data_IF_217558280944
#
_entry.id   IF_217558280944
#
_cell.length_a   1.000
_cell.length_b   1.000
_cell.length_c   1.000
_cell.angle_alpha   90.00
_cell.angle_beta   90.00
_cell.angle_gamma   90.00
#
_symmetry.space_group_name_H-M   'P 1'
#
loop_
_entity.id
_entity.type
_entity.pdbx_description
1 polymer ?
#
# COMPACT_ATOMS: atom_id res chain seq x y z
N UNK A 1 -62.47 39.57 -22.49
CA UNK A 1 -61.31 39.19 -23.40
C UNK A 1 -60.17 39.95 -23.12
N UNK A 2 -59.67 39.53 -22.04
CA UNK A 2 -57.97 39.71 -21.92
C UNK A 2 -56.71 38.73 -21.73
N UNK A 3 -55.72 39.29 -23.14
CA UNK A 3 -54.78 38.56 -22.77
C UNK A 3 -53.99 38.25 -21.35
N UNK A 4 -53.75 37.76 -20.62
CA UNK A 4 -53.05 37.49 -19.61
C UNK A 4 -51.53 37.52 -19.94
N UNK A 5 -50.44 38.75 -18.91
CA UNK A 5 -49.15 38.52 -19.44
C UNK A 5 -48.62 37.53 -18.87
N UNK A 6 -48.52 36.40 -19.07
CA UNK A 6 -48.26 34.94 -18.85
C UNK A 6 -46.72 34.39 -19.51
N UNK A 7 -46.37 35.52 -20.35
CA UNK A 7 -45.29 35.05 -21.29
C UNK A 7 -44.03 36.20 -21.34
N UNK A 8 -43.91 36.60 -20.16
CA UNK A 8 -42.39 37.12 -19.55
C UNK A 8 -41.51 36.76 -18.31
N UNK A 9 -41.02 36.05 -18.09
CA UNK A 9 -40.11 36.45 -16.94
C UNK A 9 -38.94 35.57 -16.63
N UNK A 10 -38.06 35.07 -17.17
CA UNK A 10 -36.39 34.76 -16.62
C UNK A 10 -36.42 33.58 -15.10
N UNK A 11 -36.04 32.72 -15.70
CA UNK A 11 -35.37 31.60 -14.88
C UNK A 11 -34.23 32.00 -14.09
N UNK A 12 -34.29 32.16 -13.21
CA UNK A 12 -33.53 32.62 -11.85
C UNK A 12 -33.00 30.92 -11.29
N UNK A 13 -31.17 31.01 -11.26
CA UNK A 13 -31.05 29.74 -10.21
C UNK A 13 -31.56 29.49 -8.93
N UNK A 14 -31.77 28.79 -8.44
CA UNK A 14 -32.34 28.06 -6.93
C UNK A 14 -31.56 28.31 -5.88
N UNK A 15 -32.13 28.95 -5.00
CA UNK A 15 -31.22 29.56 -3.63
C UNK A 15 -31.06 28.70 -2.87
N UNK A 16 -29.42 28.80 -2.23
CA UNK A 16 -29.02 27.42 -0.89
C UNK A 16 -30.08 27.86 0.19
N UNK A 17 -30.14 26.31 0.63
CA UNK A 17 -31.07 26.25 1.81
C UNK A 17 -31.16 26.26 3.10
N UNK A 18 -31.58 27.05 4.20
CA UNK A 18 -31.95 28.09 5.00
C UNK A 18 -31.04 27.23 6.32
N UNK A 19 -30.00 27.27 7.13
CA UNK A 19 -29.73 26.97 8.20
C UNK A 19 -30.89 27.22 8.94
N UNK A 20 -31.11 26.05 9.92
CA UNK A 20 -31.86 25.75 10.92
C UNK A 20 -31.44 26.00 12.23
N UNK A 21 -32.37 26.76 13.02
CA UNK A 21 -31.76 27.64 13.86
C UNK A 21 -32.11 26.35 15.31
N UNK A 22 -31.15 25.83 15.93
CA UNK A 22 -31.61 24.98 17.30
C UNK A 22 -31.16 26.01 18.30
N UNK A 23 -32.39 26.28 19.45
CA UNK A 23 -32.05 26.90 20.51
C UNK A 23 -30.98 26.62 21.51
N UNK A 24 -30.47 27.17 22.16
CA UNK A 24 -29.60 26.88 22.83
C UNK A 24 -29.84 25.97 24.18
N UNK A 25 -29.30 25.38 24.93
CA UNK A 25 -28.66 24.57 25.85
C UNK A 25 -27.18 24.60 26.07
N UNK A 26 -26.60 26.10 26.93
CA UNK A 26 -25.27 26.13 26.92
C UNK A 26 -24.94 25.21 28.07
N UNK A 27 -23.86 24.46 27.74
CA UNK A 27 -22.79 23.44 28.44
C UNK A 27 -21.97 24.61 28.15
N UNK A 28 -20.60 24.64 29.03
CA UNK A 28 -19.64 25.30 28.62
C UNK A 28 -18.64 24.61 27.92
N UNK A 29 -18.68 24.77 26.84
CA UNK A 29 -17.75 24.05 25.99
C UNK A 29 -16.49 24.88 26.18
N UNK A 30 -15.71 24.12 27.19
CA UNK A 30 -14.35 24.78 27.78
C UNK A 30 -13.71 24.21 25.89
N UNK A 31 -13.00 25.47 25.38
CA UNK A 31 -11.88 25.60 24.13
C UNK A 31 -10.88 24.76 24.90
N UNK A 32 -11.02 23.94 24.38
CA UNK A 32 -9.63 22.79 25.14
C UNK A 32 -8.63 23.68 23.88
N UNK A 33 -7.76 24.79 24.35
CA UNK A 33 -6.94 25.25 24.08
C UNK A 33 -5.62 24.42 24.27
N UNK A 34 -5.22 24.24 23.27
CA UNK A 34 -4.01 22.72 23.34
C UNK A 34 -2.70 23.45 24.52
N UNK A 35 -2.69 22.92 25.30
CA UNK A 35 -1.64 22.95 26.45
C UNK A 35 0.18 22.67 26.33
N UNK A 36 0.50 24.04 25.35
CA UNK A 36 1.87 24.07 24.63
C UNK A 36 3.08 23.24 25.76
N UNK A 37 2.75 22.47 26.85
CA UNK A 37 3.26 21.79 27.14
C UNK A 37 3.32 19.97 27.29
N UNK A 38 1.86 19.29 26.29
CA UNK A 38 1.50 18.46 26.51
C UNK A 38 2.15 17.91 24.71
N UNK A 39 3.50 17.02 24.80
CA UNK A 39 3.74 16.43 23.37
C UNK A 39 2.62 16.15 23.16
N UNK A 40 2.40 15.59 21.22
CA UNK A 40 1.32 15.52 20.55
C UNK A 40 1.86 13.86 20.78
N UNK A 41 0.28 13.48 20.85
CA UNK A 41 0.85 11.68 20.82
C UNK A 41 1.07 11.56 19.02
N UNK A 42 1.61 10.31 19.21
CA UNK A 42 2.01 9.37 17.84
C UNK A 42 0.71 9.12 17.06
N UNK A 43 -0.22 8.69 17.97
CA UNK A 43 -1.80 8.40 17.26
C UNK A 43 -2.26 9.79 16.74
N UNK A 44 -2.23 10.64 17.32
CA UNK A 44 -2.72 11.95 16.77
C UNK A 44 -1.87 12.52 15.80
N UNK A 45 -0.50 12.68 15.00
CA UNK A 45 -0.18 13.07 14.27
C UNK A 45 0.13 11.87 13.38
N UNK A 46 -0.45 10.76 13.12
CA UNK A 46 -0.44 9.79 12.62
C UNK A 46 -2.06 10.15 11.95
N UNK A 47 -3.07 10.45 12.61
CA UNK A 47 -4.36 10.56 12.20
C UNK A 47 -4.26 12.38 11.43
N UNK A 48 -3.27 12.74 11.36
CA UNK A 48 -3.52 14.10 10.92
C UNK A 48 -3.93 15.46 12.14
N UNK A 49 -4.12 15.17 13.24
CA UNK A 49 -5.04 16.01 14.09
C UNK A 49 -4.31 16.56 15.01
N UNK A 50 -2.41 16.18 15.04
CA UNK A 50 -1.47 17.03 15.81
C UNK A 50 -0.54 17.24 14.45
N UNK A 51 0.06 18.85 14.56
CA UNK A 51 1.00 19.24 13.66
C UNK A 51 2.40 19.01 14.41
N UNK A 52 3.72 18.47 14.03
CA UNK A 52 4.36 19.05 14.71
C UNK A 52 5.36 19.25 13.30
N UNK A 53 6.64 20.27 13.48
CA UNK A 53 7.68 21.01 12.89
C UNK A 53 8.53 19.68 12.42
N UNK A 54 9.36 19.58 13.41
CA UNK A 54 11.00 18.40 13.30
C UNK A 54 10.34 16.81 13.66
N UNK A 55 9.76 16.20 12.63
CA UNK A 55 9.46 14.61 12.73
C UNK A 55 10.58 13.89 13.04
N UNK A 56 11.81 14.21 12.41
CA UNK A 56 12.72 13.39 12.98
C UNK A 56 12.92 13.59 14.21
N UNK A 57 13.35 14.28 15.03
CA UNK A 57 13.83 14.71 16.31
C UNK A 57 12.54 13.95 17.31
N UNK A 58 10.99 14.52 16.84
CA UNK A 58 10.20 13.53 17.74
C UNK A 58 10.45 11.69 17.44
N UNK A 59 10.13 11.93 16.23
CA UNK A 59 10.24 10.37 16.06
C UNK A 59 11.37 9.40 16.74
N UNK A 60 12.56 9.62 16.60
CA UNK A 60 13.99 9.64 17.04
C UNK A 60 13.23 9.20 18.83
N UNK A 61 13.57 10.26 19.16
CA UNK A 61 13.15 10.24 20.95
C UNK A 61 12.05 9.29 20.70
N UNK A 62 10.67 9.01 20.66
CA UNK A 62 10.17 7.87 20.80
C UNK A 62 10.86 6.68 20.88
N UNK A 63 10.95 6.63 19.46
CA UNK A 63 11.46 5.38 19.27
C UNK A 63 12.61 4.76 19.79
N UNK A 64 13.42 5.79 20.24
CA UNK A 64 14.84 5.04 21.53
C UNK A 64 14.14 5.11 22.74
N UNK A 65 13.11 5.28 23.47
CA UNK A 65 12.44 5.00 24.54
C UNK A 65 11.86 3.87 24.36
N UNK A 66 11.60 3.05 23.47
CA UNK A 66 10.89 1.69 23.06
C UNK A 66 11.47 0.73 22.53
N UNK A 67 12.79 1.02 22.81
CA UNK A 67 13.55 0.08 21.66
C UNK A 67 13.71 -1.49 22.93
N UNK A 68 13.68 -2.66 22.16
CA UNK A 68 14.09 -3.94 22.89
C UNK A 68 15.17 -4.52 22.57
N UNK A 69 15.76 -5.16 23.28
CA UNK A 69 16.77 -5.89 23.33
C UNK A 69 16.30 -7.26 22.18
N UNK A 70 16.99 -7.59 20.97
CA UNK A 70 16.79 -8.87 19.89
C UNK A 70 18.24 -9.95 20.42
N UNK A 71 17.75 -11.22 19.83
CA UNK A 71 18.35 -11.89 19.38
C UNK A 71 19.83 -11.57 18.28
N UNK A 72 20.99 -11.82 18.02
CA UNK A 72 21.95 -11.45 17.21
C UNK A 72 21.88 -11.58 15.86
N UNK A 73 20.96 -12.87 15.47
CA UNK A 73 20.16 -13.48 13.94
C UNK A 73 19.20 -12.38 13.45
N UNK A 74 19.09 -11.42 14.24
CA UNK A 74 17.44 -10.65 14.63
C UNK A 74 18.31 -9.00 13.25
N UNK A 75 17.71 -9.04 12.50
CA UNK A 75 18.54 -7.27 11.46
C UNK A 75 18.23 -6.57 12.59
N UNK A 76 19.31 -5.66 12.74
CA UNK A 76 19.02 -4.49 13.62
C UNK A 76 19.07 -3.01 12.83
N UNK A 77 18.76 -1.94 12.63
CA UNK A 77 19.17 -0.67 12.20
C UNK A 77 19.42 0.11 13.43
N UNK A 78 20.33 1.03 13.99
CA UNK A 78 20.54 1.60 15.11
C UNK A 78 19.51 2.91 15.03
N UNK A 79 19.06 3.65 16.00
CA UNK A 79 18.64 4.40 16.00
C UNK A 79 19.08 5.88 14.96
N UNK A 80 20.18 5.95 15.49
CA UNK A 80 21.49 7.02 14.43
C UNK A 80 21.37 6.47 13.38
N UNK A 81 21.36 5.59 12.80
CA UNK A 81 21.65 4.82 11.22
C UNK A 81 20.20 5.59 10.43
N UNK A 82 19.55 5.14 11.17
CA UNK A 82 17.90 5.00 10.48
C UNK A 82 17.57 6.59 10.64
N UNK A 83 18.26 7.66 11.27
CA UNK A 83 17.99 9.13 11.06
C UNK A 83 18.80 9.66 10.46
N UNK A 84 19.98 9.04 10.43
CA UNK A 84 20.87 9.65 9.26
C UNK A 84 20.16 9.06 7.65
N UNK A 85 20.04 7.70 7.31
CA UNK A 85 18.99 7.39 6.04
C UNK A 85 17.80 8.13 5.72
N UNK A 86 16.64 8.59 6.79
CA UNK A 86 16.04 9.49 6.65
C UNK A 86 16.63 10.59 6.12
N UNK A 87 17.23 11.47 6.91
CA UNK A 87 17.72 12.82 7.18
C UNK A 87 18.60 12.72 5.21
N UNK A 88 19.34 11.44 4.76
CA UNK A 88 20.50 11.79 4.09
C UNK A 88 19.04 11.59 2.74
N UNK A 89 18.04 11.31 3.35
CA UNK A 89 16.85 10.94 1.52
C UNK A 89 15.75 12.35 1.58
N UNK A 90 15.83 13.16 2.64
CA UNK A 90 14.75 14.34 2.75
C UNK A 90 15.31 15.23 1.64
N UNK A 91 15.39 15.01 0.31
CA UNK A 91 15.33 16.29 -1.00
C UNK A 91 14.84 15.73 -2.12
N UNK A 92 14.59 16.54 -2.93
CA UNK A 92 13.72 15.97 -4.51
C UNK A 92 14.09 14.70 -4.94
N UNK A 93 15.15 14.37 -4.79
CA UNK A 93 15.56 12.69 -5.06
C UNK A 93 16.06 12.06 -4.37
N UNK A 94 15.36 11.87 -3.08
CA UNK A 94 14.99 10.63 -2.17
C UNK A 94 14.66 9.66 -2.87
N UNK A 95 15.05 8.67 -2.30
CA UNK A 95 15.26 6.96 -2.52
C UNK A 95 15.01 6.34 -1.49
N UNK A 96 14.15 6.84 -0.38
CA UNK A 96 14.00 5.60 0.34
C UNK A 96 12.98 5.33 0.41
N UNK A 97 13.31 3.27 0.92
CA UNK A 97 11.73 3.06 1.16
C UNK A 97 11.73 2.75 2.34
N UNK A 98 10.27 2.04 2.88
CA UNK A 98 9.66 1.04 3.97
C UNK A 98 8.98 0.23 3.89
N UNK A 99 9.22 -0.83 4.33
CA UNK A 99 8.16 -1.81 4.71
C UNK A 99 7.64 -1.98 5.99
N UNK A 100 6.56 -1.49 6.37
CA UNK A 100 5.16 -1.52 7.33
C UNK A 100 5.26 -2.97 7.69
N UNK A 101 4.93 -3.39 8.20
CA UNK A 101 3.71 -4.77 9.00
C UNK A 101 2.33 -3.74 9.41
N UNK A 102 1.49 -3.87 9.12
CA UNK A 102 0.21 -3.41 9.50
C UNK A 102 -0.59 -4.32 9.88
N UNK A 103 -0.97 -4.38 11.21
CA UNK A 103 -2.06 -5.32 11.76
C UNK A 103 -3.39 -4.27 11.37
N UNK A 104 -3.58 -4.27 10.38
CA UNK A 104 -5.25 -3.08 10.68
C UNK A 104 -6.69 -4.22 11.17
N UNK A 105 -7.74 -3.52 11.51
CA UNK A 105 -8.48 -4.61 12.33
C UNK A 105 -9.52 -5.12 11.32
N UNK A 106 -9.89 -4.00 9.96
CA UNK A 106 -10.23 -4.59 8.91
C UNK A 106 -9.73 -5.76 8.02
N UNK A 107 -8.39 -5.16 7.77
CA UNK A 107 -7.82 -5.74 6.41
C UNK A 107 -7.40 -7.10 6.78
N UNK A 108 -6.73 -7.23 8.07
CA UNK A 108 -6.03 -8.06 8.85
C UNK A 108 -4.13 -7.39 8.87
N UNK A 109 -3.56 -8.13 8.67
CA UNK A 109 -2.35 -8.24 8.69
C UNK A 109 -1.92 -8.50 7.39
N UNK A 110 -0.93 -7.65 6.77
CA UNK A 110 -0.20 -7.05 5.48
C UNK A 110 0.97 -6.22 5.87
N UNK A 111 1.11 -6.08 4.52
CA UNK A 111 2.55 -5.75 4.41
C UNK A 111 2.78 -4.05 3.62
N UNK A 112 2.93 -2.75 3.94
CA UNK A 112 2.91 -1.83 3.35
C UNK A 112 4.28 -1.23 2.55
N UNK A 113 4.60 -1.74 1.61
CA UNK A 113 5.81 -1.30 0.33
C UNK A 113 5.46 0.45 0.61
N UNK A 114 6.30 1.00 1.25
CA UNK A 114 6.11 2.52 0.33
C UNK A 114 7.68 2.90 -0.15
N UNK A 115 7.59 3.88 -1.16
CA UNK A 115 8.79 4.53 -1.93
C UNK A 115 8.33 5.61 -2.08
N UNK A 116 9.64 6.27 -1.60
CA UNK A 116 10.03 7.78 -1.79
C UNK A 116 9.83 8.06 -3.69
N UNK A 117 9.06 9.39 -4.00
CA UNK A 117 9.46 9.47 -4.62
C UNK A 117 9.83 11.32 -4.95
N UNK A 118 9.27 11.99 -4.28
CA UNK A 118 9.96 13.42 -4.28
C UNK A 118 10.16 13.60 -2.61
N UNK A 119 10.62 15.04 -2.53
CA UNK A 119 10.77 15.22 -0.86
C UNK A 119 9.88 14.82 0.08
N UNK A 120 8.65 15.55 -0.04
CA UNK A 120 7.74 14.99 0.89
C UNK A 120 6.79 13.90 0.88
N UNK A 121 6.57 13.00 -0.56
CA UNK A 121 5.78 12.21 -0.97
C UNK A 121 6.09 11.21 -1.36
N UNK A 122 5.46 9.88 -0.94
CA UNK A 122 5.86 8.86 -1.40
C UNK A 122 4.20 7.76 -1.40
N UNK A 123 4.81 6.82 -2.73
CA UNK A 123 3.44 6.03 -2.96
C UNK A 123 3.80 4.53 -2.40
N UNK A 124 2.60 4.06 -2.31
CA UNK A 124 2.26 3.23 -1.56
C UNK A 124 1.84 1.75 -2.01
N UNK A 125 2.07 0.30 -1.53
CA UNK A 125 1.45 -0.63 -1.88
C UNK A 125 1.26 -1.67 -0.83
N UNK A 126 -0.07 -2.06 -0.11
CA UNK A 126 -0.73 -3.01 0.38
C UNK A 126 -0.33 -4.12 -0.32
N UNK A 127 0.61 -5.20 0.50
CA UNK A 127 1.04 -6.44 -0.11
C UNK A 127 0.30 -7.88 1.06
N UNK A 128 -0.98 -8.06 1.13
CA UNK A 128 -1.61 -8.96 1.80
C UNK A 128 -1.05 -10.00 2.52
N UNK A 129 0.19 -10.59 1.35
CA UNK A 129 0.59 -11.91 1.65
C UNK A 129 2.15 -12.22 2.00
N UNK A 130 2.98 -10.63 2.08
CA UNK A 130 4.23 -10.17 2.62
C UNK A 130 4.83 -10.34 1.00
N UNK A 131 6.45 -9.90 1.37
CA UNK A 131 6.91 -9.88 0.10
C UNK A 131 7.08 -11.72 -0.47
N UNK A 132 7.87 -11.58 -1.55
CA UNK A 132 8.19 -13.34 -2.07
C UNK A 132 9.59 -13.79 -1.56
N UNK A 133 9.88 -14.11 -0.64
CA UNK A 133 11.29 -14.42 -0.58
C UNK A 133 12.02 -16.36 -0.95
N UNK A 134 10.82 -16.92 -1.44
CA UNK A 134 11.24 -18.06 -1.92
C UNK A 134 11.74 -18.42 -3.64
N UNK A 135 12.28 -18.41 -4.10
CA UNK A 135 12.44 -18.43 -5.79
C UNK A 135 11.68 -19.76 -6.37
N UNK A 136 11.22 -20.77 -5.43
CA UNK A 136 10.92 -21.73 -5.70
C UNK A 136 9.67 -22.23 -5.24
N UNK A 137 8.60 -21.01 -4.52
CA UNK A 137 7.31 -20.90 -4.24
C UNK A 137 6.28 -21.70 -5.31
N UNK A 138 5.16 -22.09 -4.92
CA UNK A 138 4.18 -22.29 -5.50
C UNK A 138 3.19 -21.71 -5.81
N UNK A 139 3.45 -20.61 -5.15
CA UNK A 139 3.18 -19.12 -5.13
C UNK A 139 3.72 -18.34 -5.89
N UNK A 140 4.21 -18.32 -6.42
CA UNK A 140 5.78 -16.89 -7.75
C UNK A 140 5.03 -15.49 -7.49
N UNK A 141 3.73 -15.42 -7.69
CA UNK A 141 3.52 -14.13 -7.31
C UNK A 141 2.95 -13.51 -5.84
N UNK A 142 2.11 -12.26 -5.90
CA UNK A 142 1.92 -12.06 -4.80
C UNK A 142 0.92 -10.47 -5.41
N UNK A 143 -0.32 -10.23 -4.97
CA UNK A 143 -0.86 -9.40 -5.22
C UNK A 143 -0.37 -8.02 -4.22
N UNK A 144 -0.14 -6.99 -5.15
CA UNK A 144 0.54 -5.46 -4.45
C UNK A 144 -0.88 -4.66 -4.49
N UNK A 145 -1.85 -4.11 -3.76
CA UNK A 145 -2.77 -3.15 -3.83
C UNK A 145 -2.41 -1.64 -3.86
N UNK A 146 -1.97 -0.75 -5.13
CA UNK A 146 -1.91 0.51 -4.82
C UNK A 146 -2.74 1.02 -3.64
N UNK A 147 -2.21 2.13 -2.57
CA UNK A 147 -2.73 2.88 -1.78
C UNK A 147 -2.54 4.47 -1.82
N UNK A 148 -3.15 5.05 -1.24
CA UNK A 148 -3.29 5.84 -1.52
C UNK A 148 -1.81 6.81 -1.18
N UNK A 149 -1.11 8.05 -1.52
CA UNK A 149 -0.01 8.69 -1.63
C UNK A 149 0.36 9.06 0.10
N UNK A 150 1.07 8.78 0.49
CA UNK A 150 1.74 8.76 1.93
C UNK A 150 2.89 10.18 2.16
N UNK A 151 2.76 10.75 3.26
CA UNK A 151 3.94 11.58 3.55
C UNK A 151 5.66 11.07 3.93
N UNK A 152 6.67 11.67 3.07
CA UNK A 152 7.75 11.29 3.61
C UNK A 152 8.11 10.80 4.91
N UNK A 153 7.08 11.76 5.73
CA UNK A 153 7.82 11.29 7.87
C UNK A 153 7.00 9.89 8.23
N UNK A 154 5.70 9.61 7.09
CA UNK A 154 5.16 8.46 7.48
C UNK A 154 6.75 6.87 7.56
N UNK A 155 7.82 7.30 7.08
CA UNK A 155 8.58 6.47 6.70
C UNK A 155 9.21 6.33 8.57
N UNK A 156 9.00 6.87 9.35
CA UNK A 156 9.66 7.67 10.51
C UNK A 156 8.64 6.35 11.94
N UNK A 157 7.15 5.80 11.15
CA UNK A 157 5.87 5.93 12.56
C UNK A 157 6.31 4.41 12.57
N UNK A 158 6.22 3.91 14.01
CA UNK A 158 5.68 2.86 15.07
C UNK A 158 4.37 3.55 15.78
N UNK A 159 3.44 2.92 15.05
CA UNK A 159 2.44 3.11 16.24
C UNK A 159 0.87 1.81 16.07
N UNK A 160 0.19 2.41 17.64
CA UNK A 160 -1.30 1.45 17.24
C UNK A 160 -2.39 2.03 17.90
N UNK A 161 -3.17 1.84 17.33
CA UNK A 161 -4.62 2.51 17.84
C UNK A 161 -5.75 1.69 17.36
N UNK A 162 -6.84 1.88 18.30
CA UNK A 162 -7.86 0.46 18.13
C UNK A 162 -8.93 0.79 16.94
N UNK A 163 -8.30 2.06 16.33
CA UNK A 163 -9.21 2.35 14.53
C UNK A 163 -8.44 1.85 13.62
N UNK A 164 -6.26 2.07 13.70
CA UNK A 164 -6.03 1.76 12.54
C UNK A 164 -5.19 0.34 12.57
N UNK A 165 -4.98 -0.20 14.11
CA UNK A 165 -4.46 -1.17 14.64
C UNK A 165 -2.46 -0.58 14.50
N UNK A 166 -1.97 -1.83 14.52
CA UNK A 166 -0.11 -1.46 14.79
C UNK A 166 0.27 -1.35 13.64
N UNK A 167 1.03 -0.64 13.44
CA UNK A 167 2.10 0.48 12.51
C UNK A 167 3.60 -0.22 12.91
N UNK A 168 4.58 -0.81 12.61
CA UNK A 168 5.67 -1.49 12.58
C UNK A 168 6.42 -1.10 11.63
N UNK A 169 7.98 -0.67 11.59
CA UNK A 169 9.14 -1.07 10.43
C UNK A 169 9.57 -2.33 10.33
N UNK A 170 9.16 -3.32 9.76
CA UNK A 170 9.60 -4.33 9.29
C UNK A 170 10.94 -4.73 8.87
N UNK A 171 11.69 -3.45 7.59
CA UNK A 171 12.48 -3.44 6.88
C UNK A 171 12.47 -1.68 6.33
N UNK A 172 13.46 -1.27 6.41
CA UNK A 172 13.44 0.16 5.71
C UNK A 172 15.40 0.08 4.85
N UNK A 173 15.28 1.10 4.05
CA UNK A 173 16.32 0.85 3.22
C UNK A 173 16.23 1.98 2.26
N UNK A 174 17.24 2.01 1.12
CA UNK A 174 16.93 2.80 -0.40
C UNK A 174 16.71 1.68 -1.38
N UNK A 175 16.40 2.17 -3.01
CA UNK A 175 15.56 1.53 -3.77
C UNK A 175 16.71 2.02 -4.77
N UNK A 176 16.69 1.39 -6.04
CA UNK A 176 17.40 1.32 -6.87
C UNK A 176 15.79 0.84 -8.05
N UNK A 177 16.13 1.38 -9.34
CA UNK A 177 15.34 0.83 -10.24
C UNK A 177 16.29 0.71 -11.42
N UNK A 178 15.46 -0.68 -11.67
CA UNK A 178 16.37 -1.24 -12.65
C UNK A 178 15.83 -1.23 -14.13
N UNK A 179 16.40 -0.99 -15.22
CA UNK A 179 16.03 -0.96 -16.34
C UNK A 179 14.88 -1.83 -16.98
N UNK A 180 14.14 -1.70 -17.73
CA UNK A 180 12.70 -2.91 -18.14
C UNK A 180 14.08 -3.41 -19.32
N UNK A 181 13.78 -4.95 -19.40
CA UNK A 181 14.26 -5.75 -20.31
C UNK A 181 13.95 -5.51 -21.50
N UNK A 182 14.42 -4.36 -22.45
CA UNK A 182 14.01 -4.32 -24.17
C UNK A 182 14.44 -5.20 -24.79
N UNK A 183 13.35 -6.66 -25.34
CA UNK A 183 13.71 -7.37 -26.42
C UNK A 183 14.97 -7.04 -27.04
N UNK A 184 16.44 -7.70 -26.86
CA UNK A 184 17.61 -7.76 -28.00
C UNK A 184 16.51 -8.25 -29.43
N UNK A 185 16.50 -7.79 -30.20
CA UNK A 185 16.20 -8.50 -31.49
C UNK A 185 17.51 -9.25 -31.57
N UNK A 186 18.50 -9.90 -31.20
CA UNK A 186 19.43 -11.18 -31.62
C UNK A 186 19.60 -12.26 -29.88
N UNK A 187 19.22 -12.44 -30.05
CA UNK A 187 20.03 -13.97 -29.46
C UNK A 187 18.72 -15.21 -29.39
N UNK A 188 19.06 -16.25 -29.79
CA UNK A 188 18.54 -17.63 -29.44
C UNK A 188 19.12 -17.49 -28.03
N UNK A 189 18.08 -17.52 -27.11
CA UNK A 189 18.37 -17.49 -25.84
C UNK A 189 17.21 -17.95 -24.91
N UNK A 190 16.69 -18.68 -24.36
CA UNK A 190 15.80 -19.54 -24.08
C UNK A 190 14.69 -18.99 -23.19
N UNK A 191 13.28 -18.74 -23.94
CA UNK A 191 11.90 -18.37 -23.29
C UNK A 191 11.95 -18.12 -21.68
N UNK A 192 11.44 -17.02 -21.29
CA UNK A 192 10.98 -16.85 -19.95
C UNK A 192 10.27 -17.49 -19.82
N UNK A 193 10.02 -18.97 -19.43
CA UNK A 193 9.33 -20.00 -19.09
C UNK A 193 7.68 -19.32 -18.50
N UNK A 194 7.54 -18.15 -17.77
CA UNK A 194 6.38 -17.53 -16.76
C UNK A 194 6.21 -16.65 -16.89
N UNK A 195 5.50 -16.27 -18.57
CA UNK A 195 4.22 -15.54 -19.13
C UNK A 195 3.82 -16.89 -19.69
N UNK A 196 2.43 -16.69 -18.73
CA UNK A 196 1.27 -17.17 -19.71
C UNK A 196 0.06 -16.02 -20.76
N UNK A 197 1.05 -15.10 -21.01
CA UNK A 197 0.39 -14.09 -21.84
C UNK A 197 1.65 -13.59 -23.33
N UNK A 198 0.48 -14.34 -23.72
CA UNK A 198 0.97 -14.14 -25.38
C UNK A 198 0.67 -13.02 -25.55
N UNK A 199 1.68 -12.09 -25.65
CA UNK A 199 1.90 -10.54 -26.33
C UNK A 199 1.85 -11.02 -28.06
N UNK A 200 1.13 -11.20 -28.46
CA UNK A 200 0.63 -10.58 -29.70
C UNK A 200 1.02 -9.14 -29.68
N UNK A 201 2.09 -8.87 -30.83
CA UNK A 201 2.89 -7.96 -30.56
C UNK A 201 1.43 -7.01 -31.39
N UNK A 202 0.85 -6.00 -31.44
CA UNK A 202 -0.11 -5.29 -31.80
C UNK A 202 0.68 -4.44 -32.10
N UNK A 203 1.11 -3.88 -33.42
CA UNK A 203 2.34 -3.08 -33.83
C UNK A 203 1.20 -1.37 -33.62
N UNK A 204 1.38 -0.67 -32.59
CA UNK A 204 1.25 0.18 -32.45
C UNK A 204 2.32 1.35 -33.14
N UNK A 205 1.86 1.56 -34.39
CA UNK A 205 2.19 2.53 -35.54
C UNK A 205 2.03 3.58 -34.93
N UNK A 206 2.09 4.17 -33.72
CA UNK A 206 2.74 5.84 -33.39
C UNK A 206 3.53 6.04 -33.77
N UNK A 207 3.65 6.76 -34.74
CA UNK A 207 5.06 7.75 -35.12
C UNK A 207 6.05 8.29 -33.78
N UNK A 208 6.48 7.44 -33.41
CA UNK A 208 7.05 8.07 -32.59
C UNK A 208 8.31 8.54 -33.10
N UNK A 209 8.66 9.83 -33.00
CA UNK A 209 8.64 11.28 -32.98
C UNK A 209 10.62 10.76 -32.57
N UNK A 210 11.18 10.44 -33.51
CA UNK A 210 12.65 10.09 -32.60
C UNK A 210 13.53 11.05 -31.80
N UNK A 211 13.17 11.25 -31.05
CA UNK A 211 13.52 11.91 -29.36
C UNK A 211 14.10 10.81 -29.38
N UNK A 212 15.37 10.58 -30.01
CA UNK A 212 16.65 10.22 -29.32
C UNK A 212 16.35 10.42 -27.86
N UNK A 213 16.47 10.24 -26.74
CA UNK A 213 16.77 10.67 -25.35
C UNK A 213 17.76 11.58 -25.50
N UNK A 214 17.87 12.76 -26.03
CA UNK A 214 18.75 13.80 -25.50
C UNK A 214 19.55 13.33 -24.46
N UNK A 215 21.12 13.04 -24.92
CA UNK A 215 22.00 12.69 -23.86
C UNK A 215 22.22 13.92 -22.99
N UNK A 216 20.90 14.10 -22.02
CA UNK A 216 21.25 15.21 -20.84
C UNK A 216 22.33 14.49 -20.36
N UNK A 217 23.85 14.93 -20.42
CA UNK A 217 24.61 14.64 -19.25
C UNK A 217 24.47 14.63 -17.96
N UNK A 218 22.83 14.13 -17.02
CA UNK A 218 22.75 14.02 -16.35
C UNK A 218 22.35 13.05 -15.59
N UNK A 219 22.72 12.80 -14.31
CA UNK A 219 22.97 11.75 -13.61
C UNK A 219 21.34 11.48 -13.42
N UNK A 220 21.01 10.12 -13.68
CA UNK A 220 19.26 10.14 -14.00
C UNK A 220 19.29 9.82 -12.38
N UNK A 221 18.54 10.47 -11.32
CA UNK A 221 17.95 10.02 -10.31
C UNK A 221 17.38 8.95 -10.46
N UNK A 222 17.18 8.13 -8.92
CA UNK A 222 16.67 6.75 -8.66
C UNK A 222 14.68 7.07 -8.70
N UNK A 223 14.33 8.81 -8.44
CA UNK A 223 13.27 8.74 -8.46
C UNK A 223 12.28 9.18 -9.44
N UNK A 224 13.42 9.94 -10.27
CA UNK A 224 12.82 9.56 -11.99
C UNK A 224 12.53 8.30 -12.69
N UNK A 225 13.86 7.60 -12.44
CA UNK A 225 13.08 6.24 -13.28
C UNK A 225 11.96 5.95 -12.52
N UNK A 226 11.52 5.99 -11.34
CA UNK A 226 10.56 5.20 -10.44
C UNK A 226 9.54 5.96 -11.36
N UNK A 227 8.83 7.31 -11.10
CA UNK A 227 7.96 7.77 -11.83
C UNK A 227 7.85 7.44 -13.23
N UNK A 228 8.62 7.00 -13.95
CA UNK A 228 8.80 7.16 -15.28
C UNK A 228 7.99 5.14 -15.16
N UNK A 229 8.93 4.19 -14.31
CA UNK A 229 8.47 3.00 -14.80
C UNK A 229 7.17 2.70 -13.81
N UNK A 230 6.44 3.84 -12.75
CA UNK A 230 5.12 3.33 -12.40
C UNK A 230 3.95 4.07 -13.34
N UNK A 231 4.29 5.21 -14.80
CA UNK A 231 3.93 5.28 -15.84
C UNK A 231 3.34 4.01 -16.69
N UNK A 232 4.49 3.62 -16.92
CA UNK A 232 4.81 2.72 -17.83
C UNK A 232 4.00 1.30 -16.94
N UNK A 233 3.75 1.39 -16.42
CA UNK A 233 3.27 -0.14 -15.50
C UNK A 233 3.46 -0.62 -15.15
N UNK A 234 5.04 -0.91 -15.62
CA UNK A 234 6.52 -2.08 -15.44
C UNK A 234 7.59 -1.18 -14.37
N UNK A 235 7.03 -1.78 -12.92
CA UNK A 235 8.40 -1.58 -12.53
C UNK A 235 9.63 -2.71 -12.13
N UNK A 236 10.78 -2.52 -12.00
CA UNK A 236 11.50 -3.53 -11.57
C UNK A 236 12.50 -2.74 -10.72
N UNK A 237 12.85 -3.49 -9.58
CA UNK A 237 12.65 -2.47 -8.08
C UNK A 237 13.94 -3.61 -6.97
N UNK A 238 14.74 -2.94 -7.25
CA UNK A 238 16.24 -3.21 -6.20
C UNK A 238 15.68 -2.78 -5.19
N UNK A 239 15.85 -3.61 -3.81
CA UNK A 239 15.24 -3.21 -2.63
C UNK A 239 16.89 -3.31 -1.41
N UNK A 240 17.69 -2.43 -1.25
CA UNK A 240 19.13 -2.37 -0.45
C UNK A 240 18.11 -2.13 1.30
N UNK A 241 17.41 -3.29 1.91
CA UNK A 241 17.54 -3.03 2.75
C UNK A 241 17.92 -3.41 4.22
N UNK A 242 17.64 -3.11 5.36
CA UNK A 242 18.51 -4.13 6.57
C UNK A 242 18.38 -5.20 6.68
N UNK A 243 17.07 -5.80 6.26
CA UNK A 243 16.34 -7.33 6.51
C UNK A 243 16.29 -7.63 5.33
N UNK A 244 16.11 -6.89 4.47
CA UNK A 244 16.29 -7.74 2.92
C UNK A 244 17.75 -8.62 2.78
N UNK A 245 17.46 -9.60 2.07
CA UNK A 245 18.55 -10.30 1.37
C UNK A 245 19.20 -9.45 0.43
N UNK A 246 20.83 -9.25 0.47
CA UNK A 246 21.46 -8.52 -0.67
C UNK A 246 20.98 -8.80 -2.25
N UNK A 247 20.82 -7.69 -2.78
CA UNK A 247 20.48 -7.84 -4.37
C UNK A 247 18.92 -8.51 -4.39
N UNK A 248 18.32 -8.27 -3.24
CA UNK A 248 16.92 -8.51 -3.37
C UNK A 248 15.96 -8.23 -4.27
N UNK A 249 15.35 -8.32 -5.57
CA UNK A 249 14.78 -7.35 -6.54
C UNK A 249 13.56 -7.96 -6.97
N UNK A 250 12.59 -6.95 -6.93
CA UNK A 250 11.46 -7.26 -7.61
C UNK A 250 10.67 -6.70 -8.74
N UNK A 251 10.15 -7.65 -9.35
CA UNK A 251 9.11 -6.81 -10.76
C UNK A 251 7.97 -6.90 -10.19
N UNK A 252 7.33 -5.66 -10.52
CA UNK A 252 5.59 -5.42 -10.19
C UNK A 252 5.34 -4.48 -11.60
N UNK A 253 4.16 -5.44 -12.01
CA UNK A 253 3.31 -5.28 -13.25
C UNK A 253 1.93 -4.74 -12.81
N UNK A 254 1.07 -3.78 -13.44
CA UNK A 254 -0.06 -3.13 -13.76
C UNK A 254 -0.96 -4.33 -15.03
N UNK A 255 -2.00 -5.54 -14.73
CA UNK A 255 -2.43 -5.90 -16.24
C UNK A 255 -3.02 -4.62 -16.86
N UNK A 256 -3.01 -5.33 -17.91
CA UNK A 256 -3.48 -4.25 -19.28
C UNK A 256 -5.04 -4.06 -18.80
N UNK A 257 -5.98 -5.24 -18.59
CA UNK A 257 -6.93 -5.53 -18.18
C UNK A 257 -7.95 -4.95 -17.50
N UNK A 258 -7.09 -4.38 -16.51
CA UNK A 258 -8.10 -2.95 -15.56
C UNK A 258 -9.00 -1.97 -16.25
N UNK A 259 -9.77 -2.31 -16.95
CA UNK A 259 -10.65 -1.34 -17.56
C UNK A 259 -11.30 -1.08 -15.83
N UNK A 260 -11.04 0.29 -15.73
CA UNK A 260 -11.64 1.03 -14.56
C UNK A 260 -13.11 0.94 -14.40
N UNK A 261 -13.25 -0.52 -13.41
CA UNK A 261 -14.58 -0.78 -12.87
C UNK A 261 -14.55 0.24 -11.33
N UNK A 262 -14.98 1.48 -12.16
CA UNK A 262 -15.49 2.90 -11.18
C UNK A 262 -16.84 1.81 -10.27
N UNK A 263 -16.85 1.83 -8.97
CA UNK A 263 -18.01 1.48 -8.27
C UNK A 263 -19.31 2.02 -9.20
N UNK A 264 -20.34 1.64 -9.72
CA UNK A 264 -21.24 2.54 -10.01
C UNK A 264 -22.07 2.19 -8.52
N UNK A 265 -22.11 3.87 -8.29
CA UNK A 265 -23.17 4.17 -6.74
C UNK A 265 -24.50 3.77 -7.52
N UNK A 266 -24.78 2.49 -7.07
CA UNK A 266 -26.25 1.62 -7.11
C UNK A 266 -27.03 2.58 -6.22
N UNK A 267 -27.92 3.60 -7.10
CA UNK A 267 -29.06 4.31 -6.70
C UNK A 267 -30.15 3.24 -5.84
N UNK A 268 -30.06 3.60 -4.99
CA UNK A 268 -30.86 2.77 -3.87
C UNK A 268 -32.45 2.80 -4.24
N UNK A 269 -33.03 1.91 -5.32
CA UNK A 269 -34.27 1.45 -5.55
C UNK A 269 -35.38 1.83 -4.07
N UNK A 270 -36.27 2.73 -3.99
CA UNK A 270 -37.23 2.91 -2.87
C UNK A 270 -37.91 1.81 -2.59
N UNK A 271 -37.39 0.87 -2.33
CA UNK A 271 -39.28 -0.29 -2.02
C UNK A 271 -40.11 0.27 -1.27
N UNK A 272 -41.21 0.62 -2.11
CA UNK A 272 -42.28 0.86 -1.60
C UNK A 272 -42.78 -1.35 -0.69
N UNK A 273 -43.74 -0.76 0.47
CA UNK A 273 -43.67 -2.03 1.26
C UNK A 273 -44.72 -2.99 1.06
N UNK A 274 -44.71 -4.48 1.05
CA UNK A 274 -45.42 -5.40 1.71
C UNK A 274 -46.50 -5.80 0.61
N UNK A 275 -46.98 -7.20 0.29
CA UNK A 275 -47.80 -8.02 0.86
C UNK A 275 -47.72 -9.68 0.26
N UNK A 276 -47.20 -10.21 2.32
CA UNK A 276 -47.21 -11.33 2.69
C UNK A 276 -48.74 -12.68 1.90
N UNK A 277 -47.76 -13.21 1.24
CA UNK A 277 -48.85 -14.28 0.97
C UNK A 277 -48.20 -16.06 1.08
N UNK A 278 -48.93 -16.35 2.46
CA UNK A 278 -48.64 -17.55 3.14
C UNK A 278 -49.24 -18.86 1.84
N UNK A 279 -48.65 -20.08 1.56
CA UNK A 279 -49.22 -21.52 1.32
C UNK A 279 -48.21 -22.61 1.80
N UNK A 280 -48.92 -23.13 2.49
CA UNK A 280 -48.10 -24.67 2.75
C UNK A 280 -48.30 -26.04 2.00
N UNK A 281 -47.38 -26.45 2.04
CA UNK A 281 -47.47 -28.06 1.41
C UNK A 281 -46.40 -28.67 1.01
N UNK A 282 -45.35 -29.17 1.69
CA UNK A 282 -45.77 -31.11 1.40
C UNK A 282 -45.08 -31.43 0.46
N UNK A 283 -43.64 -32.56 0.65
CA UNK A 283 -42.78 -33.67 1.35
C UNK A 283 -42.14 -34.00 0.48
N UNK A 284 -40.99 -34.75 1.11
CA UNK A 284 -39.71 -35.71 0.54
C UNK A 284 -38.86 -35.10 -0.26
N UNK A 285 -37.15 -35.66 0.62
CA UNK A 285 -36.00 -36.69 0.45
C UNK A 285 -35.19 -35.80 -1.03
N UNK A 286 -34.05 -35.81 -0.29
CA UNK A 286 -32.47 -36.14 -0.58
C UNK A 286 -32.49 -36.05 -2.06
N UNK A 287 -31.03 -35.07 -1.91
CA UNK A 287 -29.71 -35.32 -2.87
C UNK A 287 -28.86 -34.24 -2.05
N UNK A 288 -27.33 -35.03 -1.44
CA UNK A 288 -26.63 -33.87 -1.30
C UNK A 288 -26.13 -33.28 -2.83
N UNK A 289 -25.72 -31.82 -3.02
CA UNK A 289 -24.74 -30.97 -3.49
C UNK A 289 -25.09 -30.05 -2.97
N UNK A 290 -22.99 -30.15 -2.69
CA UNK A 290 -22.43 -29.37 -1.89
C UNK A 290 -21.94 -27.92 -3.21
N UNK A 291 -22.82 -27.20 -3.06
CA UNK A 291 -22.73 -25.86 -3.65
C UNK A 291 -21.72 -25.16 -3.12
N UNK A 292 -20.53 -24.93 -3.41
CA UNK A 292 -19.62 -23.56 -3.17
C UNK A 292 -19.95 -22.44 -3.04
N UNK A 293 -20.43 -21.99 -1.54
CA UNK A 293 -21.30 -20.71 -1.23
C UNK A 293 -20.15 -19.77 -1.66
N UNK A 294 -19.84 -19.03 -2.26
CA UNK A 294 -19.08 -17.74 -2.36
C UNK A 294 -19.69 -16.86 -1.01
N UNK A 295 -18.47 -16.32 -0.41
CA UNK A 295 -18.57 -16.14 0.82
C UNK A 295 -19.16 -14.50 0.53
N UNK A 296 -20.55 -14.60 0.86
CA UNK A 296 -21.34 -13.04 1.45
C UNK A 296 -20.38 -11.76 1.57
N UNK A 297 -20.75 -10.98 0.51
CA UNK A 297 -20.56 -9.54 0.77
C UNK A 297 -21.43 -9.11 1.84
N UNK A 298 -20.50 -9.21 3.44
CA UNK A 298 -21.20 -8.39 4.12
C UNK A 298 -21.45 -6.94 3.87
N UNK A 299 -22.33 -6.15 3.67
CA UNK A 299 -22.42 -4.62 3.52
C UNK A 299 -21.19 -4.25 4.66
N UNK A 300 -20.43 -3.33 3.85
CA UNK A 300 -19.60 -2.41 4.11
C UNK A 300 -20.54 -1.34 5.23
N UNK A 301 -20.32 -1.56 6.66
CA UNK A 301 -20.35 -0.22 7.74
C UNK A 301 -19.44 0.81 7.27
N UNK A 302 -19.32 1.57 6.02
CA UNK A 302 -18.74 2.45 5.98
C UNK A 302 -18.75 3.36 7.48
N UNK A 303 -17.65 2.99 8.12
CA UNK A 303 -16.95 3.66 9.39
C UNK A 303 -16.80 5.60 8.80
N UNK A 304 -18.12 5.96 9.65
CA UNK A 304 -17.91 7.08 9.38
C UNK A 304 -16.78 8.04 9.72
N UNK A 305 -16.16 7.96 9.27
CA UNK A 305 -14.68 9.30 9.85
C UNK A 305 -15.03 10.58 8.61
N UNK A 306 -16.19 10.83 8.14
CA UNK A 306 -16.73 12.22 8.11
C UNK A 306 -16.01 13.73 8.87
N UNK A 307 -14.62 13.58 8.50
CA UNK A 307 -13.88 14.70 8.94
C UNK A 307 -13.66 15.43 7.18
N UNK A 308 -13.68 16.07 6.84
CA UNK A 308 -12.91 16.72 5.79
C UNK A 308 -11.72 16.82 5.43
N UNK A 309 -10.68 16.14 6.34
CA UNK A 309 -9.33 15.93 5.67
C UNK A 309 -9.41 14.41 5.60
N UNK A 310 -10.52 13.76 5.43
CA UNK A 310 -10.62 12.24 5.00
C UNK A 310 -11.77 12.58 3.23
N UNK A 311 -12.00 13.37 3.27
CA UNK A 311 -12.91 13.92 1.97
C UNK A 311 -11.83 14.59 1.47
N UNK A 312 -10.87 15.54 1.84
CA UNK A 312 -9.72 15.92 0.88
C UNK A 312 -9.28 14.64 0.09
N UNK A 313 -8.86 13.69 1.71
CA UNK A 313 -7.87 12.46 0.80
C UNK A 313 -8.05 11.92 -0.25
N UNK A 314 -9.30 11.50 -0.09
CA UNK A 314 -10.18 11.26 -0.84
C UNK A 314 -10.12 11.49 -2.47
N UNK A 315 -10.49 13.18 -2.67
CA UNK A 315 -10.57 14.10 -3.54
C UNK A 315 -8.97 13.90 -4.14
N UNK A 316 -7.85 14.36 -3.63
CA UNK A 316 -6.54 14.01 -4.15
C UNK A 316 -6.08 13.03 -4.30
N UNK A 317 -6.14 11.71 -3.45
CA UNK A 317 -5.96 10.62 -3.42
C UNK A 317 -4.12 10.55 -2.86
N UNK A 318 -3.93 11.33 -1.86
CA UNK A 318 -3.36 11.59 -0.81
C UNK A 318 -3.32 12.43 0.42
N UNK A 319 -2.23 11.77 1.35
CA UNK A 319 -3.14 12.25 2.66
C UNK A 319 -2.65 13.25 2.79
N UNK A 320 -2.50 14.20 3.90
CA UNK A 320 -2.33 15.76 3.95
C UNK A 320 -0.46 15.43 4.82
N UNK A 321 0.02 16.88 3.80
CA UNK A 321 1.07 16.80 3.56
C UNK A 321 1.67 16.25 2.51
N UNK A 322 0.98 15.68 1.38
CA UNK A 322 1.62 14.94 0.55
C UNK A 322 0.60 15.40 -0.52
N UNK A 323 1.55 15.28 -2.00
CA UNK A 323 1.30 15.60 -3.51
C UNK A 323 1.32 14.58 -4.33
N UNK A 324 -0.17 14.14 -5.08
CA UNK A 324 0.05 12.72 -6.03
C UNK A 324 0.11 13.68 -7.28
N UNK A 325 1.86 14.00 -7.31
CA UNK A 325 2.24 14.32 -9.04
C UNK A 325 2.39 12.79 -9.69
N UNK A 326 2.24 11.91 -9.01
CA UNK A 326 2.90 10.54 -9.60
C UNK A 326 1.57 9.93 -10.36
N UNK A 327 0.98 10.42 -10.23
CA UNK A 327 -0.55 10.08 -11.24
C UNK A 327 -1.38 8.73 -10.24
N UNK A 328 -0.98 8.66 -9.28
CA UNK A 328 -1.61 7.51 -8.48
C UNK A 328 -3.00 7.48 -8.57
N UNK A 329 -3.89 6.53 -8.24
CA UNK A 329 -5.75 6.38 -8.33
C UNK A 329 -5.64 5.72 -7.32
N UNK A 330 -4.92 5.06 -6.17
CA UNK A 330 -5.29 4.08 -5.25
C UNK A 330 -6.42 2.80 -6.34
N UNK A 331 -6.57 1.42 -5.17
CA UNK A 331 -6.91 0.24 -5.46
C UNK A 331 -6.56 -0.50 -6.63
N UNK A 332 -5.82 0.08 -7.41
CA UNK A 332 -5.15 -0.82 -8.46
C UNK A 332 -4.44 -1.87 -8.44
N UNK A 333 -4.84 -3.05 -8.49
CA UNK A 333 -4.14 -4.31 -8.52
C UNK A 333 -2.96 -4.56 -9.18
N UNK A 334 -1.97 -4.28 -8.55
CA UNK A 334 -0.23 -4.95 -9.24
C UNK A 334 0.21 -6.19 -8.73
N UNK A 335 0.29 -7.01 -9.64
CA UNK A 335 1.38 -8.53 -9.32
C UNK A 335 2.85 -8.16 -9.44
N UNK A 336 3.23 -8.40 -7.93
CA UNK A 336 4.92 -8.46 -7.78
C UNK A 336 5.15 -10.05 -7.46
N UNK A 337 6.37 -9.89 -8.41
CA UNK A 337 7.01 -11.38 -8.19
C UNK A 337 8.75 -10.70 -8.09
N UNK A 338 9.38 -12.04 -7.31
CA UNK A 338 10.42 -12.02 -7.33
C UNK A 338 11.52 -11.95 -8.51
N UNK A 339 12.47 -10.95 -8.93
CA UNK A 339 13.56 -11.07 -9.75
C UNK A 339 14.45 -11.96 -9.60
N UNK A 340 14.14 -13.51 -9.84
CA UNK A 340 15.52 -14.46 -9.52
C UNK A 340 17.02 -13.95 -9.90
N UNK A 341 16.62 -14.01 -11.37
CA UNK A 341 18.56 -13.79 -12.08
C UNK A 341 18.78 -12.26 -11.47
N UNK A 342 18.03 -11.45 -11.20
CA UNK A 342 18.97 -10.12 -10.44
C UNK A 342 18.98 -10.16 -8.56
N UNK A 343 18.12 -10.96 -8.52
CA UNK A 343 18.35 -11.59 -7.12
C UNK A 343 19.38 -12.50 -6.77
N UNK A 344 20.31 -13.11 -8.17
CA UNK A 344 21.35 -13.72 -8.08
C UNK A 344 21.25 -15.29 -8.49
N UNK A 345 19.73 -16.20 -8.10
CA UNK A 345 19.33 -17.42 -8.72
C UNK A 345 19.99 -17.74 -10.02
N UNK A 346 19.93 -18.77 -10.29
CA UNK A 346 20.47 -19.44 -11.63
C UNK A 346 19.42 -20.77 -12.06
N UNK A 347 19.36 -21.21 -13.00
CA UNK A 347 18.18 -22.20 -13.40
C UNK A 347 19.43 -23.73 -13.29
N UNK A 348 18.79 -24.61 -12.03
CA UNK A 348 19.58 -25.63 -12.35
C UNK A 348 19.23 -26.81 -13.45
N UNK A 349 20.53 -27.00 -13.99
CA UNK A 349 19.44 -27.41 -15.60
C UNK A 349 20.32 -28.96 -16.10
N UNK A 350 20.67 -29.38 -14.50
CA UNK A 350 20.86 -31.10 -13.67
C UNK A 350 19.72 -31.36 -13.49
N UNK A 351 18.95 -31.15 -13.30
CA UNK A 351 17.23 -31.39 -12.92
C UNK A 351 16.41 -31.67 -14.17
N UNK A 352 16.49 -33.31 -14.37
CA UNK A 352 15.84 -33.78 -15.34
C UNK A 352 14.50 -33.84 -15.42
N UNK A 353 13.49 -32.39 -15.78
CA UNK A 353 12.18 -32.29 -15.54
C UNK A 353 11.66 -31.00 -14.97
N UNK A 354 12.12 -30.49 -14.29
CA UNK A 354 11.60 -29.48 -13.35
C UNK A 354 12.30 -28.06 -13.07
N UNK A 355 12.27 -26.93 -13.64
CA UNK A 355 13.29 -25.98 -13.65
C UNK A 355 13.19 -25.26 -12.16
N UNK A 356 14.56 -25.76 -11.46
CA UNK A 356 14.89 -25.30 -10.24
C UNK A 356 15.64 -24.21 -10.30
N UNK A 357 15.61 -23.05 -9.32
CA UNK A 357 15.98 -22.02 -9.24
C UNK A 357 17.51 -22.27 -7.72
N UNK A 358 18.59 -21.85 -8.56
CA UNK A 358 19.53 -22.71 -7.01
C UNK A 358 20.42 -21.12 -6.96
N UNK A 359 20.69 -21.13 -5.95
CA UNK A 359 21.96 -19.99 -5.13
C UNK A 359 23.04 -20.07 -6.57
N UNK A 360 23.14 -18.45 -7.30
CA UNK A 360 24.61 -18.59 -8.17
C UNK A 360 25.97 -19.60 -7.92
N UNK A 361 26.69 -20.01 -8.40
CA UNK A 361 28.10 -20.84 -8.32
C UNK A 361 29.19 -19.87 -7.67
N UNK A 362 28.71 -18.42 -7.58
CA UNK A 362 30.12 -17.44 -7.15
C UNK A 362 29.23 -17.28 -5.65
N UNK A 363 28.15 -17.80 -5.41
CA UNK A 363 27.35 -17.40 -3.77
C UNK A 363 26.13 -16.46 -3.87
N UNK A 364 26.40 -16.21 -5.10
CA UNK A 364 24.93 -14.74 -5.35
C UNK A 364 23.63 -15.52 -5.05
N UNK A 365 22.35 -15.00 -4.54
CA UNK A 365 21.56 -15.18 -4.41
C UNK A 365 21.02 -15.13 -2.93
N UNK A 366 19.94 -16.17 -2.49
CA UNK A 366 19.96 -15.99 -0.92
C UNK A 366 19.53 -16.99 -0.39
N UNK A 367 19.48 -17.34 0.92
CA UNK A 367 18.28 -18.77 1.43
C UNK A 367 17.09 -18.09 1.53
N UNK A 368 15.92 -18.77 1.42
CA UNK A 368 14.98 -18.98 0.90
C UNK A 368 14.52 -17.82 2.58
N UNK A 369 13.35 -17.00 2.28
CA UNK A 369 13.01 -16.93 3.64
C UNK A 369 11.13 -16.64 3.99
N UNK A 370 10.43 -16.66 4.55
CA UNK A 370 9.47 -16.47 4.73
C UNK A 370 8.62 -15.20 5.41
N UNK A 371 7.95 -14.38 5.03
CA UNK A 371 7.48 -13.73 6.23
C UNK A 371 6.40 -14.34 6.82
N UNK A 372 6.64 -14.58 8.11
CA UNK A 372 6.01 -14.97 9.24
C UNK A 372 4.63 -14.20 9.80
N UNK A 373 4.32 -12.99 9.82
CA UNK A 373 3.42 -12.02 9.97
C UNK A 373 3.34 -11.96 11.79
N UNK A 374 2.54 -10.79 12.30
CA UNK A 374 2.47 -10.66 13.40
C UNK A 374 3.16 -11.08 14.59
N UNK A 375 2.69 -11.80 14.79
CA UNK A 375 3.37 -12.99 16.29
C UNK A 375 5.02 -13.34 15.99
N UNK A 376 5.83 -13.14 14.52
CA UNK A 376 6.99 -13.70 15.07
C UNK A 376 7.77 -12.17 14.21
N UNK A 377 7.36 -11.30 13.30
CA UNK A 377 7.97 -10.70 12.72
C UNK A 377 8.61 -9.55 13.80
N UNK A 378 9.70 -8.74 13.56
CA UNK A 378 10.27 -7.37 15.00
C UNK A 378 10.46 -6.22 13.95
N UNK A 379 10.37 -5.08 14.26
CA UNK A 379 10.85 -3.62 13.71
C UNK A 379 12.20 -4.45 13.31
N UNK A 380 12.73 -3.58 12.59
CA UNK A 380 14.27 -3.44 12.38
C UNK A 380 14.84 -2.08 13.03
N UNK A 381 14.12 -1.17 13.78
CA UNK A 381 14.10 0.07 14.58
C UNK A 381 14.21 -0.15 15.83
N UNK A 382 13.13 -0.89 16.55
CA UNK A 382 12.94 -1.11 17.87
C UNK A 382 12.73 -2.28 18.46
N UNK A 383 13.22 -3.44 17.58
CA UNK A 383 12.81 -4.79 17.92
C UNK A 383 11.31 -5.23 18.10
N UNK A 384 10.58 -4.52 18.16
CA UNK A 384 9.41 -5.00 18.71
C UNK A 384 8.26 -5.55 18.11
N UNK A 385 7.71 -6.55 18.59
CA UNK A 385 6.55 -7.40 18.16
C UNK A 385 5.74 -6.04 17.75
N UNK A 386 4.42 -6.45 16.48
CA UNK A 386 3.38 -5.21 16.73
C UNK A 386 2.37 -5.54 18.32
N UNK A 387 2.27 -6.79 18.73
CA UNK A 387 1.55 -6.74 20.22
C UNK A 387 2.51 -5.87 21.56
N UNK A 388 3.91 -5.54 21.02
CA UNK A 388 4.32 -4.45 22.02
C UNK A 388 4.31 -3.28 21.61
N UNK A 389 4.05 -2.42 20.57
CA UNK A 389 4.20 -1.77 19.37
C UNK A 389 2.16 -1.38 20.46
N UNK A 390 1.47 -2.16 20.04
CA UNK A 390 0.05 -2.27 20.74
C UNK A 390 -0.04 -1.53 21.98
N UNK A 391 0.94 -2.35 23.02
CA UNK A 391 0.82 -2.50 24.52
C UNK A 391 1.72 -1.39 24.60
N UNK A 392 2.54 -0.61 24.48
CA UNK A 392 3.07 0.56 24.81
C UNK A 392 2.46 1.69 24.26
N UNK A 393 1.23 1.83 23.67
CA UNK A 393 0.29 2.55 23.14
C UNK A 393 -0.81 2.49 23.88
N UNK A 394 -0.86 1.99 24.77
CA UNK A 394 -2.33 1.82 25.44
C UNK A 394 -3.45 0.96 24.91
N UNK A 395 -2.90 0.12 23.60
CA UNK A 395 -3.94 -0.51 23.02
C UNK A 395 -3.99 -1.98 23.92
N UNK A 396 -4.77 -1.89 24.27
CA UNK A 396 -5.05 -3.57 25.38
C UNK A 396 -6.70 -3.76 24.17
N UNK A 397 -6.38 -5.16 24.49
CA UNK A 397 -7.34 -6.06 23.77
C UNK A 397 -7.46 -5.83 21.97
N UNK A 398 -6.48 -5.94 21.27
CA UNK A 398 -6.47 -5.18 20.13
C UNK A 398 -6.85 -6.74 19.48
N UNK A 399 -7.81 -6.80 18.89
CA UNK A 399 -8.59 -8.17 17.75
C UNK A 399 -8.30 -8.02 16.39
N UNK A 400 -6.93 -8.59 16.20
CA UNK A 400 -6.71 -8.13 14.68
C UNK A 400 -7.49 -9.40 14.19
N UNK A 401 -7.78 -9.17 12.77
CA UNK A 401 -8.35 -10.07 11.91
C UNK A 401 -8.02 -11.56 11.85
N UNK A 402 -8.10 -12.14 12.13
CA UNK A 402 -7.31 -14.19 12.07
C UNK A 402 -7.47 -14.41 10.56
N UNK A 403 -6.58 -15.92 10.90
CA UNK A 403 -6.60 -16.32 9.60
C UNK A 403 -5.42 -15.33 8.88
N UNK A 404 -4.77 -15.11 8.99
CA UNK A 404 -3.50 -14.75 8.55
C UNK A 404 -2.17 -15.87 8.27
N UNK A 405 -1.95 -16.25 7.00
CA UNK A 405 -0.86 -17.35 6.62
C UNK A 405 -0.25 -16.37 6.08
N UNK A 406 0.59 -16.97 5.73
CA UNK A 406 2.18 -16.42 5.29
C UNK A 406 1.73 -18.14 4.28
N UNK A 407 3.27 -17.55 2.87
CA UNK A 407 2.73 -18.58 1.92
C UNK A 407 4.13 -19.82 1.94
N UNK A 408 3.57 -20.44 2.86
CA UNK A 408 4.68 -21.95 3.00
C UNK A 408 4.65 -22.61 1.50
N UNK A 409 5.28 -23.11 1.83
CA UNK A 409 6.42 -23.48 0.32
C UNK A 409 5.40 -24.80 -0.54
#
# INVERSE_FOLDING_TARGET
MNVPASLARDISPPQPLKRRRTAGISSPAAAYLPNPNIEPTIVAIEAGKAKIDDHLSYFKNHLAKSHRQTPADVARLSISDFATLYHGNENEHGRHFVIHQHNHPRAGVHYDLRLQFSKTSSMSFAVPKGLPGNPNSKSIGRMAIETRVHNYWNHLIESASSKTGSLLIWDTGTYEVLPRKTGGRNRKGMPSPQTTDDEETELDSDEETSRKPTRTTGIEHENDKLITAFQTRYIRLRLHGTRLPKNYTIVMRLPTNEIIQHPTVRRKSRHKPLVHKIKLQSDSEAEDQVDLQNPMSVPGEEIDTDTDEDVQTRATNAYPGSTNDIGSIHQRHWFMQLDRQNSGFVVDDTSGGKVKWVRGPDGSGFEPFLVRGRDYERSVVTGRLAREVESDQGVYNFVGRAGWMGIEH
#
